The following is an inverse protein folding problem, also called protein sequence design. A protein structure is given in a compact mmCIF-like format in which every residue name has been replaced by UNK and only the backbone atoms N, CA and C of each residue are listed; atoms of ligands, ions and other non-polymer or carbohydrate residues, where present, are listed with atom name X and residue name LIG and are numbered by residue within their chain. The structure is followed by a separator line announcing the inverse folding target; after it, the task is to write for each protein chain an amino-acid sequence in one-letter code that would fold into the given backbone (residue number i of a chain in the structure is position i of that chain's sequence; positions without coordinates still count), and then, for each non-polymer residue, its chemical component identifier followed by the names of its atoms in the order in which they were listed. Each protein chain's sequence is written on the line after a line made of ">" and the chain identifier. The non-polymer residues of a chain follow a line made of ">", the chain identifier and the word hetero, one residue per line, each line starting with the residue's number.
data_IF_330235474605
#
_entry.id   IF_330235474605
#
_cell.length_a   1.000
_cell.length_b   1.000
_cell.length_c   1.000
_cell.angle_alpha   90.00
_cell.angle_beta   90.00
_cell.angle_gamma   90.00
#
_symmetry.space_group_name_H-M   'P 1'
#
loop_
_entity.id
_entity.type
_entity.pdbx_description
1 polymer ?
#
# COMPACT_ATOMS: atom_id res chain seq x y z
N UNK A 1 -15.19 -3.86 -13.82
CA UNK A 1 -14.60 -4.07 -12.76
C UNK A 1 -15.39 -4.02 -11.52
N UNK A 2 -15.36 -5.16 -10.73
CA UNK A 2 -16.02 -4.96 -9.41
C UNK A 2 -16.00 -3.26 -8.48
N UNK A 3 -16.81 -3.55 -7.62
CA UNK A 3 -16.98 -2.10 -6.94
C UNK A 3 -17.30 -2.47 -5.67
N UNK A 4 -15.92 -1.71 -4.68
CA UNK A 4 -15.71 -1.99 -3.35
C UNK A 4 -16.70 -0.95 -2.74
N UNK A 5 -17.71 -1.57 -1.41
CA UNK A 5 -18.39 -0.65 -1.33
C UNK A 5 -17.53 0.24 -0.30
N UNK A 6 -18.34 1.60 -0.29
CA UNK A 6 -17.71 2.72 0.77
C UNK A 6 -17.60 2.19 2.13
N UNK A 7 -16.59 2.78 2.61
CA UNK A 7 -16.04 1.92 3.81
C UNK A 7 -17.07 2.67 4.79
N UNK A 8 -17.96 2.08 5.66
CA UNK A 8 -18.31 2.54 6.65
C UNK A 8 -17.35 3.03 8.34
N UNK A 9 -17.59 4.00 8.25
CA UNK A 9 -16.41 4.81 9.29
C UNK A 9 -17.59 5.00 10.80
N UNK A 10 -16.28 3.95 11.91
CA UNK A 10 -16.91 4.02 12.99
C UNK A 10 -16.13 5.19 14.08
N UNK A 11 -16.73 5.32 14.79
CA UNK A 11 -15.94 6.47 15.76
C UNK A 11 -14.27 5.73 16.20
N UNK A 12 -13.33 6.74 16.20
CA UNK A 12 -12.18 6.35 16.62
C UNK A 12 -10.99 5.65 15.44
N UNK A 13 -11.99 5.36 14.07
CA UNK A 13 -11.25 4.49 12.64
C UNK A 13 -10.04 5.07 12.54
N UNK A 14 -10.23 6.54 12.44
CA UNK A 14 -9.02 6.87 11.52
C UNK A 14 -7.89 7.72 13.45
N UNK A 15 -8.31 7.29 14.20
CA UNK A 15 -7.87 8.62 15.22
C UNK A 15 -6.18 7.89 15.28
N UNK A 16 -5.25 8.29 15.93
CA UNK A 16 -4.16 7.62 15.77
C UNK A 16 -3.40 6.33 15.29
N UNK A 17 -4.13 6.65 14.03
CA UNK A 17 -3.87 5.49 13.23
C UNK A 17 -2.87 4.61 12.55
N UNK A 18 -2.76 3.25 12.71
CA UNK A 18 -1.57 2.60 12.58
C UNK A 18 -1.65 1.62 11.26
N UNK A 19 -0.93 1.40 10.25
CA UNK A 19 -0.70 0.28 9.47
C UNK A 19 -0.07 -0.37 9.93
N UNK A 20 -0.35 -1.97 9.03
CA UNK A 20 0.53 -3.13 9.46
C UNK A 20 0.31 -4.27 7.95
N UNK A 21 1.62 -4.08 7.82
CA UNK A 21 1.78 -4.91 6.17
C UNK A 21 1.61 -6.31 6.53
N UNK A 22 0.96 -6.79 5.44
CA UNK A 22 0.06 -8.28 5.41
C UNK A 22 0.71 -9.46 5.84
N UNK A 23 2.14 -9.24 5.13
CA UNK A 23 3.20 -10.16 5.68
C UNK A 23 3.87 -9.85 7.33
N UNK A 24 2.83 -8.99 7.65
CA UNK A 24 3.26 -9.39 9.43
C UNK A 24 1.94 -9.66 10.08
N UNK A 25 0.86 -9.64 9.76
CA UNK A 25 -0.55 -10.28 10.10
C UNK A 25 -0.10 -12.15 10.23
N UNK A 26 -0.77 -12.05 11.41
CA UNK A 26 -0.82 -13.27 12.07
C UNK A 26 -2.11 -13.43 12.58
N UNK A 27 -2.81 -15.01 12.82
CA UNK A 27 -3.87 -15.45 13.01
C UNK A 27 -3.95 -15.14 14.64
N UNK A 28 -2.80 -15.36 15.33
CA UNK A 28 -2.69 -15.75 16.91
C UNK A 28 -2.13 -13.77 17.29
N UNK A 29 -2.23 -13.05 16.46
CA UNK A 29 -1.73 -11.92 16.49
C UNK A 29 -3.00 -11.11 17.78
N UNK A 30 -2.40 -10.26 19.18
CA UNK A 30 -2.74 -10.02 20.37
C UNK A 30 -2.91 -8.67 20.19
N UNK A 31 -1.59 -8.07 19.61
CA UNK A 31 -1.17 -6.49 20.11
C UNK A 31 -1.26 -5.67 18.67
N UNK A 32 -1.68 -6.05 17.44
CA UNK A 32 -1.77 -5.03 16.73
C UNK A 32 -3.53 -5.20 15.94
N UNK A 33 -4.36 -5.91 16.68
CA UNK A 33 -5.73 -5.64 16.33
C UNK A 33 -5.96 -4.51 15.85
N UNK A 34 -5.22 -3.34 16.68
CA UNK A 34 -6.14 -1.89 16.46
C UNK A 34 -5.78 -1.11 15.16
N UNK A 35 -4.58 -1.95 14.50
CA UNK A 35 -4.18 -1.51 12.62
C UNK A 35 -4.64 -1.64 11.52
N UNK A 36 -5.06 -1.01 10.66
CA UNK A 36 -5.49 -1.48 9.46
C UNK A 36 -3.96 -2.25 8.60
N UNK A 37 -4.70 -2.77 8.02
CA UNK A 37 -4.19 -3.87 7.03
C UNK A 37 -3.76 -2.98 5.42
N UNK A 38 -2.38 -3.22 5.08
CA UNK A 38 -2.04 -2.78 3.89
C UNK A 38 -1.13 -3.61 3.14
N UNK A 39 -0.91 -3.28 1.85
CA UNK A 39 -0.49 -4.38 1.13
C UNK A 39 0.42 -3.34 0.08
N UNK A 40 1.08 -2.11 0.64
CA UNK A 40 1.76 -1.68 0.14
C UNK A 40 3.42 -2.10 0.06
N UNK A 41 3.71 -3.56 -0.79
CA UNK A 41 4.68 -4.14 -0.36
C UNK A 41 4.89 -5.00 -1.76
N UNK A 42 5.98 -5.35 -1.67
CA UNK A 42 5.73 -6.41 -3.21
C UNK A 42 4.80 -7.46 -3.85
N UNK A 43 4.60 -7.61 -4.99
CA UNK A 43 3.38 -8.56 -5.14
C UNK A 43 3.99 -9.86 -4.61
N UNK A 44 4.60 -10.15 -4.63
CA UNK A 44 5.24 -11.76 -4.34
C UNK A 44 5.02 -12.15 -2.77
N UNK A 45 5.05 -11.02 -2.13
CA UNK A 45 4.43 -11.24 -0.75
C UNK A 45 2.64 -11.64 -0.38
N UNK A 46 2.07 -10.81 -1.36
CA UNK A 46 0.50 -11.21 -1.31
C UNK A 46 0.08 -11.85 -2.22
N UNK A 47 0.56 -12.16 -3.48
CA UNK A 47 0.00 -12.70 -4.55
C UNK A 47 -1.02 -13.62 -4.45
N UNK A 48 -0.73 -14.42 -2.66
CA UNK A 48 -1.94 -15.21 -2.87
C UNK A 48 -3.04 -14.65 -2.16
N UNK A 49 -3.30 -13.90 -1.87
CA UNK A 49 -4.27 -13.38 -1.66
C UNK A 49 -5.40 -13.51 -3.20
N UNK A 50 -4.98 -13.18 -4.13
CA UNK A 50 -5.55 -13.59 -5.32
C UNK A 50 -5.92 -14.93 -5.58
N UNK A 51 -4.47 -16.12 -5.80
CA UNK A 51 -5.14 -17.36 -5.55
C UNK A 51 -5.81 -18.22 -5.19
N UNK A 52 -5.97 -17.89 -3.19
CA UNK A 52 -6.37 -18.24 -2.68
C UNK A 52 -7.28 -17.27 -1.41
N UNK A 53 -8.42 -16.38 -1.95
CA UNK A 53 -9.06 -15.17 -1.16
C UNK A 53 -9.58 -15.63 -0.15
N UNK A 54 -10.07 -16.77 0.54
CA UNK A 54 -10.88 -17.08 1.50
C UNK A 54 -9.83 -17.56 2.27
N UNK A 55 -8.44 -18.16 2.33
CA UNK A 55 -7.46 -18.23 3.46
C UNK A 55 -7.47 -17.42 4.13
N UNK A 56 -6.87 -16.26 3.64
CA UNK A 56 -6.70 -15.30 4.87
C UNK A 56 -8.13 -14.44 5.40
N UNK A 57 -9.18 -14.79 5.07
CA UNK A 57 -10.42 -13.97 5.83
C UNK A 57 -10.29 -13.78 7.21
N UNK A 58 -10.50 -15.18 7.55
CA UNK A 58 -10.58 -15.45 9.43
C UNK A 58 -9.19 -14.28 9.79
N UNK A 59 -8.40 -14.52 9.19
CA UNK A 59 -6.64 -13.47 9.56
C UNK A 59 -7.02 -11.99 9.76
N UNK A 60 -7.65 -11.81 8.37
CA UNK A 60 -7.99 -10.07 8.26
C UNK A 60 -8.72 -10.00 8.74
N UNK A 61 -10.14 -10.26 9.19
CA UNK A 61 -11.28 -10.13 9.62
C UNK A 61 -10.94 -9.77 10.81
N UNK A 62 -9.61 -9.82 11.65
CA UNK A 62 -9.51 -9.49 13.00
C UNK A 62 -8.58 -8.30 13.39
N UNK A 63 -8.12 -7.51 12.51
CA UNK A 63 -7.65 -6.16 11.92
C UNK A 63 -9.00 -4.90 12.06
N UNK A 64 -8.53 -3.81 12.36
CA UNK A 64 -9.58 -2.93 12.61
C UNK A 64 -10.12 -2.26 11.47
N UNK A 65 -9.29 -2.81 9.82
CA UNK A 65 -10.04 -3.04 8.78
C UNK A 65 -8.68 -3.08 7.69
N UNK A 66 -9.36 -3.58 6.21
CA UNK A 66 -8.20 -4.14 5.37
C UNK A 66 -8.29 -3.17 4.34
N UNK A 67 -6.86 -2.58 4.02
CA UNK A 67 -6.58 -1.79 2.51
C UNK A 67 -7.05 -2.79 1.80
N UNK A 68 -7.56 -2.87 -0.15
CA UNK A 68 -7.41 -3.55 -0.98
C UNK A 68 -5.84 -4.04 -1.05
N UNK A 69 -5.65 -4.74 -2.26
CA UNK A 69 -3.88 -5.54 -2.77
C UNK A 69 -3.55 -4.62 -3.48
N UNK A 70 -2.55 -3.49 -2.97
CA UNK A 70 -1.60 -3.19 -3.98
C UNK A 70 -0.75 -3.67 -4.92
N UNK A 71 -1.14 -4.17 -6.27
CA UNK A 71 -0.85 -4.46 -6.89
C UNK A 71 -0.26 -3.56 -8.36
N UNK A 72 1.10 -4.01 -8.74
CA UNK A 72 2.08 -3.10 -9.23
C UNK A 72 1.49 -2.43 -10.54
N UNK A 73 1.34 -1.62 -10.69
CA UNK A 73 1.08 -0.31 -11.46
C UNK A 73 2.04 0.43 -12.39
N UNK A 74 3.59 -0.69 -12.55
CA UNK A 74 4.71 -0.04 -13.83
C UNK A 74 4.05 0.62 -14.45
N UNK A 75 5.48 1.76 -15.17
CA UNK A 75 4.76 2.62 -16.31
C UNK A 75 5.28 1.60 -17.49
N UNK A 76 6.38 0.39 -17.34
CA UNK A 76 6.79 -0.15 -18.27
C UNK A 76 6.13 -1.62 -18.76
N UNK A 77 5.11 -1.73 -17.92
CA UNK A 77 3.71 -2.56 -18.29
C UNK A 77 3.07 -2.50 -18.94
N UNK A 78 2.69 -4.08 -20.11
CA UNK A 78 1.90 -3.36 -21.06
C UNK A 78 0.73 -3.52 -20.23
N UNK A 79 -0.77 -2.30 -20.86
CA UNK A 79 -1.68 -2.03 -20.41
C UNK A 79 -2.69 -2.87 -19.95
N UNK A 80 -2.79 -4.26 -20.74
CA UNK A 80 -3.63 -5.09 -20.14
C UNK A 80 -3.46 -5.75 -18.96
N UNK A 81 -2.34 -5.81 -18.14
CA UNK A 81 -1.08 -6.04 -16.96
C UNK A 81 -2.04 -5.24 -16.24
N UNK A 82 -1.71 -4.13 -16.49
CA UNK A 82 -2.08 -2.86 -15.68
C UNK A 82 -3.52 -3.12 -15.17
N UNK A 83 -4.81 -3.12 -16.38
CA UNK A 83 -5.77 -3.37 -16.18
C UNK A 83 -6.25 -4.62 -15.31
N UNK A 84 -5.42 -5.34 -15.41
CA UNK A 84 -5.64 -6.94 -15.09
C UNK A 84 -4.91 -6.80 -13.52
N UNK A 85 -4.40 -6.10 -12.93
CA UNK A 85 -3.68 -5.43 -11.57
C UNK A 85 -4.75 -4.65 -11.37
N UNK A 86 -5.70 -4.07 -11.65
CA UNK A 86 -6.72 -3.05 -11.16
C UNK A 86 -7.83 -4.00 -11.08
N UNK A 87 -8.22 -4.72 -11.98
CA UNK A 87 -9.06 -5.83 -11.52
C UNK A 87 -8.67 -6.64 -10.22
N UNK A 88 -7.63 -6.89 -10.30
CA UNK A 88 -7.56 -8.10 -8.78
C UNK A 88 -7.89 -7.33 -7.59
N UNK A 89 -6.89 -5.65 -7.87
CA UNK A 89 -7.44 -5.13 -6.45
C UNK A 89 -9.04 -4.79 -6.38
N UNK A 90 -9.72 -4.64 -7.25
CA UNK A 90 -11.17 -4.21 -7.18
C UNK A 90 -11.75 -5.49 -6.52
N UNK A 91 -11.64 -6.74 -6.84
CA UNK A 91 -12.20 -8.14 -6.75
C UNK A 91 -11.59 -8.23 -5.81
N UNK A 92 -10.63 -8.29 -5.42
CA UNK A 92 -9.99 -8.75 -3.88
C UNK A 92 -10.78 -8.14 -2.75
N UNK A 93 -10.77 -6.95 -2.80
CA UNK A 93 -11.31 -5.83 -1.87
C UNK A 93 -13.48 -6.04 -2.02
N UNK A 94 -13.68 -6.12 -3.05
CA UNK A 94 -15.07 -6.13 -3.48
C UNK A 94 -15.65 -7.80 -2.60
N UNK A 95 -14.54 -8.89 -3.22
CA UNK A 95 -15.00 -10.12 -2.25
C UNK A 95 -14.84 -10.02 -1.00
N UNK A 96 -13.67 -9.39 0.02
CA UNK A 96 -13.39 -9.54 1.07
C UNK A 96 -14.74 -8.43 1.77
N UNK A 97 -15.40 -7.27 1.13
CA UNK A 97 -16.54 -6.83 1.97
C UNK A 97 -17.84 -7.82 1.29
N UNK A 98 -17.94 -8.33 0.17
CA UNK A 98 -18.98 -9.60 0.61
C UNK A 98 -18.82 -10.79 1.95
N UNK A 99 -17.73 -10.37 2.21
CA UNK A 99 -17.47 -12.00 3.70
C UNK A 99 -17.89 -10.97 4.86
N UNK A 100 -17.69 -9.77 4.61
CA UNK A 100 -18.29 -8.81 6.09
C UNK A 100 -17.10 -8.31 6.28
N UNK A 101 -15.75 -8.56 6.02
CA UNK A 101 -14.66 -7.55 5.77
C UNK A 101 -14.99 -6.38 5.77
N UNK A 102 -14.41 -4.89 6.63
CA UNK A 102 -14.10 -3.69 6.19
C UNK A 102 -13.09 -3.45 5.50
N UNK A 103 -13.18 -2.57 4.56
CA UNK A 103 -12.17 -2.70 3.09
C UNK A 103 -12.59 -1.40 2.97
N UNK A 104 -11.28 -0.29 3.02
CA UNK A 104 -11.00 0.39 2.39
C UNK A 104 -10.06 0.34 0.50
N UNK A 105 -10.34 1.14 -0.71
CA UNK A 105 -9.70 0.91 -1.81
C UNK A 105 -7.98 1.23 -1.69
N UNK A 106 -7.10 0.38 -1.99
CA UNK A 106 -6.31 1.10 -2.36
C UNK A 106 -5.92 1.91 -3.56
N UNK A 107 -5.93 2.85 -4.22
CA UNK A 107 -5.53 3.20 -5.32
C UNK A 107 -4.34 3.72 -6.01
N UNK A 108 -3.93 3.17 -7.21
CA UNK A 108 -2.54 3.47 -7.51
C UNK A 108 -2.56 4.07 -8.91
N UNK A 109 -1.67 4.36 -9.78
CA UNK A 109 -2.22 4.70 -11.24
C UNK A 109 -0.53 4.57 -11.86
N UNK A 110 -0.09 4.20 -12.87
CA UNK A 110 0.83 4.15 -13.68
C UNK A 110 0.56 5.69 -14.86
N UNK A 111 1.36 6.10 -15.69
CA UNK A 111 0.91 7.31 -16.40
C UNK A 111 -0.98 7.63 -16.74
N UNK A 112 -0.77 8.77 -17.53
CA UNK A 112 -2.13 9.21 -18.03
C UNK A 112 -2.77 8.03 -18.58
N UNK A 113 -2.31 7.18 -19.42
CA UNK A 113 -3.36 6.24 -20.05
C UNK A 113 -3.89 5.00 -19.15
N UNK A 114 -3.71 5.45 -18.21
CA UNK A 114 -3.97 4.23 -16.91
C UNK A 114 -5.50 4.87 -16.21
N UNK A 115 -5.21 6.10 -16.60
CA UNK A 115 -6.55 7.06 -16.09
C UNK A 115 -8.16 6.69 -15.86
N UNK A 116 -7.92 5.89 -17.53
CA UNK A 116 -9.58 5.13 -18.07
C UNK A 116 -9.84 4.18 -16.86
N UNK A 117 -9.15 3.37 -16.72
CA UNK A 117 -9.61 2.36 -15.75
C UNK A 117 -9.16 2.20 -14.43
N UNK A 118 -8.61 3.05 -13.85
CA UNK A 118 -7.15 2.98 -12.63
C UNK A 118 -8.08 3.27 -11.39
N UNK A 119 -9.30 4.40 -11.49
CA UNK A 119 -10.37 4.95 -10.78
C UNK A 119 -11.32 4.11 -10.67
N UNK A 120 -11.72 3.63 -11.28
CA UNK A 120 -12.88 2.26 -11.68
C UNK A 120 -13.05 1.65 -10.41
N UNK A 121 -14.44 1.24 -9.77
CA UNK A 121 -14.70 0.17 -8.75
C UNK A 121 -14.46 1.02 -8.01
N UNK A 122 -14.84 2.56 -7.69
CA UNK A 122 -14.89 3.01 -6.61
C UNK A 122 -15.45 4.08 -6.55
N UNK A 123 -16.70 4.28 -5.46
CA UNK A 123 -17.44 5.15 -5.64
C UNK A 123 -16.84 6.50 -5.30
N UNK A 124 -17.69 7.63 -5.67
CA UNK A 124 -17.28 8.71 -5.38
C UNK A 124 -17.82 9.05 -3.71
N UNK A 125 -17.25 9.68 -3.13
CA UNK A 125 -16.65 10.28 -1.70
C UNK A 125 -16.25 8.79 -1.00
N UNK A 126 -15.70 7.88 -1.06
CA UNK A 126 -15.17 7.18 -0.56
C UNK A 126 -13.99 7.52 0.04
N UNK A 127 -13.37 6.30 1.45
CA UNK A 127 -12.18 6.57 1.86
C UNK A 127 -11.51 6.07 0.89
N UNK A 128 -10.37 6.37 0.55
CA UNK A 128 -9.07 5.53 -0.23
C UNK A 128 -8.01 5.87 0.68
N UNK A 129 -7.05 4.98 0.10
CA UNK A 129 -5.72 4.51 0.35
C UNK A 129 -4.90 4.89 -0.86
N UNK A 130 -3.52 5.86 -0.45
CA UNK A 130 -2.46 5.91 -1.65
C UNK A 130 -0.99 5.86 -0.93
N UNK A 131 0.15 5.71 -1.29
CA UNK A 131 1.24 5.44 -1.02
C UNK A 131 2.19 6.66 -1.44
N UNK A 132 2.95 7.19 -1.25
CA UNK A 132 3.81 8.31 -1.84
C UNK A 132 5.27 7.92 -1.44
N UNK A 133 5.20 6.12 -0.79
CA UNK A 133 6.43 5.65 -0.96
C UNK A 133 7.58 5.74 -1.61
N UNK A 134 7.14 5.25 -3.11
CA UNK A 134 7.72 4.82 -4.32
C UNK A 134 8.20 6.12 -5.14
N UNK A 135 7.27 7.54 -5.10
CA UNK A 135 7.33 8.56 -5.44
C UNK A 135 8.56 9.72 -4.98
N UNK A 136 8.89 9.09 -3.61
CA UNK A 136 9.92 9.86 -2.53
C UNK A 136 10.96 9.62 -2.05
N UNK A 137 11.03 8.30 -2.42
CA UNK A 137 12.48 7.64 -1.52
C UNK A 137 13.39 7.35 -2.34
N UNK A 138 12.49 6.97 -3.65
CA UNK A 138 13.72 6.56 -5.13
C UNK A 138 13.99 7.38 -5.95
N UNK A 139 15.44 7.73 -6.03
CA UNK A 139 15.78 8.41 -7.27
C UNK A 139 15.30 9.80 -6.85
N UNK A 140 15.89 10.78 -6.93
CA UNK A 140 15.59 12.26 -7.31
C UNK A 140 15.14 12.79 -8.76
N UNK A 141 14.04 11.77 -8.90
CA UNK A 141 13.34 11.80 -10.07
C UNK A 141 11.95 12.97 -10.19
N UNK A 142 12.41 14.45 -10.53
CA UNK A 142 11.09 15.04 -10.60
C UNK A 142 10.07 14.57 -11.26
N UNK A 143 10.41 13.58 -12.20
CA UNK A 143 9.05 13.13 -12.90
C UNK A 143 8.51 12.74 -12.34
N UNK A 144 8.83 11.28 -11.24
CA UNK A 144 8.22 10.30 -10.54
C UNK A 144 7.38 11.37 -9.60
N UNK A 145 7.57 12.38 -8.83
CA UNK A 145 6.71 13.18 -8.14
C UNK A 145 5.68 13.88 -9.58
N UNK A 146 5.92 14.07 -10.15
CA UNK A 146 4.86 14.26 -11.38
C UNK A 146 4.04 13.54 -11.50
N UNK A 147 4.18 12.66 -12.35
CA UNK A 147 3.29 11.39 -12.29
C UNK A 147 2.12 11.05 -11.56
N UNK A 148 3.31 11.10 -9.84
CA UNK A 148 2.17 10.88 -8.53
C UNK A 148 1.39 11.80 -8.64
N UNK A 149 1.43 13.20 -8.86
CA UNK A 149 0.43 14.16 -8.34
C UNK A 149 -0.25 14.45 -9.59
N UNK A 150 -0.09 14.00 -10.48
CA UNK A 150 -1.19 14.32 -12.05
C UNK A 150 -2.47 12.94 -12.00
N UNK A 151 -1.79 11.72 -11.51
CA UNK A 151 -2.64 10.85 -11.34
C UNK A 151 -3.60 11.01 -10.08
N UNK A 152 -2.94 11.92 -8.75
CA UNK A 152 -3.44 12.46 -7.52
C UNK A 152 -4.36 13.35 -7.78
N UNK A 153 -4.52 14.35 -8.69
CA UNK A 153 -5.75 14.87 -9.01
C UNK A 153 -6.46 14.57 -9.73
N UNK A 154 -6.01 13.56 -10.28
CA UNK A 154 -7.49 12.89 -11.33
C UNK A 154 -8.16 12.23 -10.16
N UNK A 155 -7.38 11.40 -9.39
CA UNK A 155 -8.65 10.19 -8.22
C UNK A 155 -9.06 11.69 -7.68
N UNK A 156 -8.59 12.84 -6.87
CA UNK A 156 -9.32 13.68 -6.33
C UNK A 156 -10.58 14.10 -7.49
N UNK A 157 -10.46 14.40 -8.32
CA UNK A 157 -11.53 14.86 -9.58
C UNK A 157 -12.21 13.74 -9.55
N UNK A 158 -12.41 12.83 -10.00
CA UNK A 158 -13.17 11.47 -10.57
C UNK A 158 -13.95 10.59 -9.18
N UNK A 159 -13.05 10.42 -7.95
CA UNK A 159 -13.52 9.69 -7.17
C UNK A 159 -13.86 11.06 -5.76
N UNK A 160 -13.36 11.75 -5.65
CA UNK A 160 -14.58 13.13 -4.31
C UNK A 160 -13.71 12.59 -3.38
N UNK A 161 -12.57 11.94 -2.97
CA UNK A 161 -12.80 11.01 -1.49
C UNK A 161 -13.25 12.26 -0.41
N UNK A 162 -13.42 11.41 0.64
CA UNK A 162 -13.93 11.93 2.07
C UNK A 162 -12.48 12.08 2.58
N UNK A 163 -11.81 11.13 3.13
CA UNK A 163 -10.75 10.94 3.38
C UNK A 163 -9.49 10.46 2.30
N UNK A 164 -8.34 10.44 2.67
CA UNK A 164 -7.28 9.78 2.44
C UNK A 164 -6.24 9.67 2.90
N UNK A 165 -6.04 8.01 3.58
CA UNK A 165 -5.30 7.35 3.51
C UNK A 165 -3.77 7.45 3.12
N UNK A 166 -2.69 8.30 3.95
CA UNK A 166 -1.44 8.65 2.92
C UNK A 166 -0.25 7.66 3.79
N UNK A 167 -0.02 6.37 2.96
CA UNK A 167 1.39 5.78 3.53
C UNK A 167 2.30 6.76 3.41
N UNK A 168 3.06 6.78 4.03
CA UNK A 168 4.56 7.83 4.17
C UNK A 168 4.12 9.35 3.85
N UNK A 169 5.13 9.92 3.65
CA UNK A 169 5.05 11.93 3.97
C UNK A 169 4.07 11.82 2.60
N UNK A 170 3.17 12.73 2.93
CA UNK A 170 2.37 13.12 1.99
C UNK A 170 3.23 14.64 1.49
N UNK A 171 3.07 15.02 -0.18
CA UNK A 171 3.78 16.18 -0.73
C UNK A 171 3.05 17.51 -0.27
N UNK A 172 3.79 18.58 -0.05
CA UNK A 172 3.26 19.31 0.17
C UNK A 172 1.87 20.40 -0.41
N UNK A 173 1.67 19.52 -1.94
CA UNK A 173 0.76 20.05 -2.76
C UNK A 173 -0.29 19.36 -2.69
N UNK A 174 -0.32 17.83 -2.36
CA UNK A 174 -1.45 16.85 -1.97
C UNK A 174 -2.41 17.85 -1.35
N UNK A 175 -3.72 18.15 -1.63
CA UNK A 175 -5.00 18.10 -1.07
C UNK A 175 -5.71 17.71 -0.95
N UNK A 176 -6.92 17.63 0.21
CA UNK A 176 -7.83 17.22 0.77
C UNK A 176 -7.64 16.57 2.09
N UNK A 177 -8.44 15.82 2.77
CA UNK A 177 -8.71 15.24 4.27
C UNK A 177 -7.86 14.08 4.26
N UNK A 178 -6.36 14.49 4.24
CA UNK A 178 -5.59 13.72 4.39
C UNK A 178 -4.96 12.91 5.97
N UNK A 179 -5.10 11.72 6.16
CA UNK A 179 -4.98 10.91 7.03
C UNK A 179 -3.36 10.02 6.98
N UNK A 180 -2.27 11.25 7.63
CA UNK A 180 -1.03 10.41 7.24
C UNK A 180 -0.23 9.50 8.35
N UNK A 181 0.16 8.65 7.84
CA UNK A 181 0.65 7.48 8.23
C UNK A 181 1.87 6.90 7.88
N UNK A 182 3.13 7.41 8.90
CA UNK A 182 5.13 7.56 9.20
C UNK A 182 4.36 5.57 8.30
N UNK A 183 5.55 6.30 7.46
CA UNK A 183 6.51 4.49 6.79
C UNK A 183 6.89 3.59 8.14
N UNK A 184 7.63 4.70 8.97
CA UNK A 184 8.71 3.94 10.25
C UNK A 184 7.50 3.35 11.39
N UNK A 185 6.56 4.23 11.04
CA UNK A 185 5.67 3.29 12.13
C UNK A 185 4.94 2.57 12.13
N UNK A 186 5.05 1.96 10.46
CA UNK A 186 4.10 1.30 9.72
C UNK A 186 5.15 -0.32 9.71
N UNK A 187 6.90 0.08 9.72
CA UNK A 187 7.32 -0.86 9.13
C UNK A 187 7.81 -1.95 10.02
N UNK A 188 8.48 -3.23 9.75
CA UNK A 188 8.79 -4.39 11.02
C UNK A 188 9.65 -3.84 11.70
N UNK A 189 10.22 -2.93 11.15
CA UNK A 189 11.45 -2.47 12.24
C UNK A 189 10.92 -1.88 13.62
N UNK A 190 10.04 -0.77 13.50
CA UNK A 190 8.94 -0.19 14.40
C UNK A 190 8.14 -1.29 15.51
N UNK A 191 7.62 -2.31 14.35
CA UNK A 191 7.16 -3.44 15.13
C UNK A 191 7.74 -3.95 16.21
N UNK A 192 9.18 -4.59 15.54
CA UNK A 192 10.01 -5.56 16.39
C UNK A 192 10.40 -4.61 17.63
N UNK A 193 11.08 -3.38 17.05
CA UNK A 193 11.30 -2.53 18.22
C UNK A 193 10.12 -2.55 19.11
N UNK A 194 9.17 -2.05 19.38
CA UNK A 194 8.10 -1.94 20.28
C UNK A 194 8.31 -3.47 21.01
N UNK A 195 8.41 -4.89 20.74
CA UNK A 195 8.34 -5.53 21.33
C UNK A 195 9.65 -5.87 22.02
N UNK A 196 10.83 -5.43 21.49
CA UNK A 196 12.27 -5.25 22.43
C UNK A 196 12.91 -4.98 23.40
N UNK A 197 12.11 -3.26 23.52
CA UNK A 197 12.45 -2.13 24.19
C UNK A 197 11.61 -1.44 25.00
N UNK A 198 11.98 -1.14 26.11
CA UNK A 198 10.92 -0.38 27.00
C UNK A 198 11.12 1.55 25.72
N UNK A 199 9.99 1.98 25.93
CA UNK A 199 9.89 3.33 25.93
C UNK A 199 11.11 4.32 25.36
N UNK A 200 11.40 4.06 26.84
CA UNK A 200 12.81 4.91 26.84
C UNK A 200 13.94 4.98 26.10
N UNK A 201 14.71 3.43 25.79
CA UNK A 201 14.94 2.86 24.54
C UNK A 201 14.98 3.07 23.27
N UNK A 202 13.74 3.52 23.13
CA UNK A 202 13.42 3.90 21.82
C UNK A 202 13.53 5.38 21.61
N UNK A 203 13.18 6.19 22.35
CA UNK A 203 13.72 7.41 22.23
C UNK A 203 15.36 7.63 22.27
N UNK A 204 15.63 7.02 22.75
CA UNK A 204 17.77 7.41 22.58
C UNK A 204 17.91 6.81 21.66
N UNK A 205 17.34 5.28 20.98
CA UNK A 205 17.77 5.45 19.48
C UNK A 205 17.42 6.26 18.38
N UNK A 206 16.56 7.20 18.38
CA UNK A 206 16.22 7.81 17.67
C UNK A 206 16.73 9.15 17.99
N UNK A 207 17.91 9.70 19.22
CA UNK A 207 18.93 10.41 19.04
C UNK A 207 20.13 9.98 18.68
N UNK A 208 20.30 8.77 18.61
CA UNK A 208 21.89 7.88 17.80
C UNK A 208 21.75 7.66 16.48
N UNK A 209 20.54 7.40 16.05
CA UNK A 209 20.49 6.64 14.49
C UNK A 209 20.21 7.60 13.55
N UNK A 210 21.61 8.35 13.14
CA UNK A 210 21.93 8.99 12.09
C UNK A 210 22.94 8.27 11.18
N UNK A 211 23.25 6.83 11.88
CA UNK A 211 24.31 6.06 10.95
C UNK A 211 23.71 5.72 10.03
N UNK A 212 24.30 5.81 8.81
CA UNK A 212 24.08 5.84 7.52
C UNK A 212 24.32 3.92 7.12
N UNK A 213 25.18 3.08 8.15
CA UNK A 213 25.19 1.61 7.81
C UNK A 213 23.58 0.58 8.33
N UNK A 214 22.57 1.25 8.35
CA UNK A 214 21.37 0.59 8.68
C UNK A 214 20.57 0.77 7.88
N UNK A 215 20.92 1.90 6.64
CA UNK A 215 20.26 1.63 5.33
C UNK A 215 20.30 0.60 4.33
N UNK A 216 21.62 -0.05 4.13
CA UNK A 216 22.48 -0.94 3.48
C UNK A 216 21.91 -2.18 3.57
N UNK A 217 21.48 -2.65 5.00
CA UNK A 217 21.45 -4.30 4.80
C UNK A 217 19.22 -4.43 4.23
N UNK A 218 18.51 -2.90 4.57
CA UNK A 218 17.23 -3.46 4.35
C UNK A 218 16.59 -3.15 2.70
N UNK A 219 17.68 -2.02 1.91
CA UNK A 219 17.33 -1.54 1.08
C UNK A 219 16.93 -2.41 -0.10
N UNK A 220 18.11 -3.84 -0.24
CA UNK A 220 17.91 -4.49 -1.21
C UNK A 220 16.80 -5.34 -1.24
N UNK A 221 15.82 -5.57 -0.17
CA UNK A 221 14.61 -6.72 0.06
C UNK A 221 13.20 -5.60 -0.14
N UNK A 222 13.83 -3.89 -0.31
CA UNK A 222 12.37 -2.89 0.04
C UNK A 222 12.15 -2.19 -1.55
N UNK A 223 13.64 -2.18 -2.11
CA UNK A 223 13.79 -1.50 -3.28
C UNK A 223 14.39 -2.22 -3.97
N UNK A 224 14.04 -2.73 -5.11
CA UNK A 224 14.44 -3.08 -6.86
C UNK A 224 15.19 -2.32 -7.40
N UNK A 225 16.74 -2.55 -7.19
CA UNK A 225 17.53 -1.93 -7.53
C UNK A 225 16.90 -1.13 -8.98
N UNK A 226 17.58 0.01 -9.16
CA UNK A 226 16.82 0.70 -10.28
C UNK A 226 15.45 1.58 -10.55
N UNK A 227 14.55 1.94 -8.77
CA UNK A 227 13.49 2.41 -8.86
C UNK A 227 12.21 1.47 -9.86
N UNK A 228 11.21 0.90 -8.62
CA UNK A 228 10.34 0.83 -8.80
C UNK A 228 9.92 -0.52 -9.35
N UNK A 229 11.08 -1.33 -10.08
CA UNK A 229 10.37 -2.54 -10.27
C UNK A 229 11.06 -3.90 -10.03
N UNK A 230 10.80 -4.57 -9.66
CA UNK A 230 11.19 -5.90 -9.03
C UNK A 230 11.69 -6.69 -10.74
N UNK A 231 11.09 -6.11 -11.41
CA UNK A 231 11.22 -6.58 -13.02
C UNK A 231 11.80 -5.13 -14.04
N UNK A 232 12.49 -4.47 -13.40
CA UNK A 232 13.57 -3.52 -13.88
C UNK A 232 13.41 -3.49 -15.55
N UNK A 233 14.14 -2.87 -16.17
CA UNK A 233 14.79 -3.32 -17.32
C UNK A 233 16.05 -4.58 -17.87
N UNK A 234 16.52 -4.76 -16.96
CA UNK A 234 17.07 -6.13 -16.70
C UNK A 234 16.37 -7.14 -16.86
N UNK A 235 15.19 -7.63 -16.59
CA UNK A 235 14.59 -8.47 -16.54
C UNK A 235 13.89 -9.37 -18.03
N UNK A 236 15.10 -10.32 -18.43
CA UNK A 236 15.38 -11.10 -19.46
C UNK A 236 14.87 -12.91 -18.94
N UNK A 237 13.67 -13.19 -20.00
CA UNK A 237 13.04 -14.31 -19.38
C UNK A 237 14.83 -15.31 -19.66
N UNK A 238 13.79 -16.43 -18.05
CA UNK A 238 14.81 -17.30 -18.31
C UNK A 238 14.63 -18.74 -19.32
N UNK A 239 15.65 -18.89 -19.75
CA UNK A 239 15.85 -19.40 -21.50
C UNK A 239 15.76 -21.10 -21.08
N UNK A 240 15.52 -21.81 -19.98
CA UNK A 240 15.88 -22.60 -19.21
C UNK A 240 14.66 -23.26 -18.89
N UNK A 241 13.35 -23.06 -19.21
CA UNK A 241 12.43 -24.20 -18.93
C UNK A 241 11.58 -24.70 -20.14
N UNK A 242 12.32 -25.61 -20.69
CA UNK A 242 11.47 -26.46 -21.92
C UNK A 242 10.08 -26.98 -20.95
N UNK A 243 8.84 -26.88 -21.54
CA UNK A 243 7.83 -27.39 -21.71
C UNK A 243 7.52 -28.68 -20.75
#
# INVERSE_FOLDING_TARGET
>A
IPIIPKFQERPGDFADLLLIGFDKTHLEDQNHLDRMVHFFLYDYRFERVWKNPDNDIEKLSRYRAVLSPDFSMYLEMAPVMQLYNVFRNRWCGAYWASKGLRVIPTVNWGDESTFDFCFEGIEKGSVVAVSTYMASEHDNRCDQKEWFMAGYNEMLRRIEPEKIICYNTPFPEMQGNIIHVDYERSSWRYMNYERSFHREDLDAFKIGGTSSNNRDTIEPYLIGKGGGSAYGADWKPNPKKPN
#
